data_IF_301803385598
#
_entry.id   IF_301803385598
#
_cell.length_a   1.000
_cell.length_b   1.000
_cell.length_c   1.000
_cell.angle_alpha   90.00
_cell.angle_beta   90.00
_cell.angle_gamma   90.00
#
_symmetry.space_group_name_H-M   'P 1'
#
loop_
_entity.id
_entity.type
_entity.pdbx_description
1 polymer ?
#
# COMPACT_ATOMS: atom_id res chain seq x y z
N UNK A 1 -19.03 -4.54 23.88
CA UNK A 1 -18.66 -3.86 24.15
C UNK A 1 -18.44 -3.11 22.96
N UNK A 2 -17.94 -1.76 22.79
CA UNK A 2 -18.26 -0.84 21.90
C UNK A 2 -16.40 -1.03 22.05
N UNK A 3 -15.94 -0.57 21.14
CA UNK A 3 -14.84 -0.59 20.63
C UNK A 3 -14.49 0.97 20.39
N UNK A 4 -13.59 1.43 21.02
CA UNK A 4 -13.04 2.65 20.00
C UNK A 4 -12.42 3.13 19.45
N UNK A 5 -11.98 2.15 18.55
CA UNK A 5 -10.89 1.85 17.78
C UNK A 5 -11.72 2.50 16.23
N UNK A 6 -11.00 3.60 15.46
CA UNK A 6 -11.81 4.26 14.26
C UNK A 6 -11.43 2.96 13.03
N UNK A 7 -12.30 2.73 12.48
CA UNK A 7 -12.49 1.26 11.64
C UNK A 7 -12.08 1.82 10.16
N UNK A 8 -11.77 1.45 9.48
CA UNK A 8 -11.57 1.69 7.61
C UNK A 8 -13.12 1.99 7.23
N UNK A 9 -14.53 1.85 7.18
CA UNK A 9 -15.57 1.48 6.79
C UNK A 9 -16.24 3.01 6.80
N UNK A 10 -15.07 3.64 8.14
CA UNK A 10 -15.98 4.98 8.31
C UNK A 10 -14.48 6.05 8.46
N UNK A 11 -13.48 5.21 8.63
CA UNK A 11 -12.23 6.43 8.77
C UNK A 11 -11.16 6.33 7.62
N UNK A 12 -11.41 5.56 6.53
CA UNK A 12 -10.68 5.18 5.44
C UNK A 12 -9.54 6.10 5.15
N UNK A 13 -10.12 7.10 4.90
CA UNK A 13 -9.41 8.72 4.34
C UNK A 13 -8.23 8.76 5.58
N UNK A 14 -8.84 9.08 6.99
CA UNK A 14 -8.03 9.30 7.48
C UNK A 14 -6.76 8.57 7.63
N UNK A 15 -7.31 7.16 8.08
CA UNK A 15 -6.04 6.07 8.13
C UNK A 15 -5.35 6.33 6.90
N UNK A 16 -5.56 6.67 5.57
CA UNK A 16 -4.69 6.53 4.82
C UNK A 16 -3.63 7.57 4.66
N UNK A 17 -4.70 8.88 4.80
CA UNK A 17 -3.77 10.16 5.48
C UNK A 17 -2.39 9.63 6.08
N UNK A 18 -2.97 9.00 6.91
CA UNK A 18 -2.14 8.56 8.23
C UNK A 18 -0.48 8.06 7.93
N UNK A 19 -0.99 7.25 7.32
CA UNK A 19 -0.14 6.03 6.56
C UNK A 19 0.63 6.90 5.77
N UNK A 20 0.16 7.48 4.47
CA UNK A 20 0.89 8.66 3.78
C UNK A 20 1.83 9.34 4.72
N UNK A 21 1.75 9.94 5.52
CA UNK A 21 2.47 11.16 6.38
C UNK A 21 3.38 10.31 7.35
N UNK A 22 3.61 8.86 7.47
CA UNK A 22 4.24 8.22 8.16
C UNK A 22 5.54 7.62 7.10
N UNK A 23 4.58 6.77 6.90
CA UNK A 23 5.23 5.46 5.91
C UNK A 23 6.04 6.11 4.65
N UNK A 24 4.99 7.32 4.20
CA UNK A 24 5.17 7.27 2.51
C UNK A 24 6.64 8.28 2.97
N UNK A 25 6.67 9.60 3.98
CA UNK A 25 7.45 10.03 3.86
C UNK A 25 8.70 9.61 4.75
N UNK A 26 8.70 9.36 6.12
CA UNK A 26 9.77 9.01 6.57
C UNK A 26 10.46 7.73 5.80
N UNK A 27 9.78 7.14 5.60
CA UNK A 27 10.41 5.15 5.32
C UNK A 27 10.96 5.59 3.99
N UNK A 28 10.46 6.33 2.93
CA UNK A 28 11.04 6.56 1.36
C UNK A 28 12.11 7.28 1.60
N UNK A 29 12.37 8.39 2.56
CA UNK A 29 13.71 8.97 3.11
C UNK A 29 14.34 7.84 3.40
N UNK A 30 14.03 7.24 4.44
CA UNK A 30 15.37 6.22 4.96
C UNK A 30 15.52 5.04 4.03
N UNK A 31 14.89 5.05 3.05
CA UNK A 31 15.05 3.91 1.92
C UNK A 31 16.07 4.68 0.90
N UNK A 32 15.82 5.54 0.21
CA UNK A 32 16.62 6.47 -0.24
C UNK A 32 17.85 6.47 0.20
N UNK A 33 17.85 6.98 1.60
CA UNK A 33 19.32 7.47 2.07
C UNK A 33 20.31 5.95 2.42
N UNK A 34 19.40 4.84 2.57
CA UNK A 34 20.37 3.99 2.61
C UNK A 34 20.57 2.83 0.88
N UNK A 35 20.17 3.29 0.06
CA UNK A 35 20.27 2.92 -0.72
C UNK A 35 19.64 1.48 -1.29
N UNK A 36 17.88 1.36 -0.68
CA UNK A 36 17.60 0.02 -0.47
C UNK A 36 16.28 0.10 -1.75
N UNK A 37 16.84 -1.42 -2.41
CA UNK A 37 15.90 -1.72 -3.78
C UNK A 37 14.31 -1.22 -3.57
N UNK A 38 13.72 -0.36 -4.00
CA UNK A 38 12.21 -0.49 -3.65
C UNK A 38 11.79 -1.24 -3.76
N UNK A 39 11.55 -2.10 -5.07
CA UNK A 39 10.99 -3.38 -4.68
C UNK A 39 11.14 -4.53 -3.38
N UNK A 40 12.25 -4.38 -3.68
CA UNK A 40 12.41 -5.66 -1.68
C UNK A 40 11.91 -4.70 -0.78
N UNK A 41 12.04 -3.20 -0.24
CA UNK A 41 11.57 -2.66 0.74
C UNK A 41 10.15 -3.14 0.56
N UNK A 42 9.45 -2.69 -0.27
CA UNK A 42 8.12 -2.87 -0.80
C UNK A 42 7.29 -4.60 -0.22
N UNK A 43 8.18 -5.25 -0.70
CA UNK A 43 7.60 -6.78 -0.60
C UNK A 43 7.89 -6.73 1.21
N UNK A 44 8.69 -6.80 1.44
CA UNK A 44 9.25 -6.96 3.02
C UNK A 44 8.30 -6.41 3.80
N UNK A 45 7.87 -5.10 3.21
CA UNK A 45 6.92 -4.02 4.37
C UNK A 45 5.36 -4.94 4.43
N UNK A 46 4.99 -5.46 3.09
CA UNK A 46 3.65 -6.31 3.05
C UNK A 46 4.14 -7.48 4.11
N UNK A 47 5.22 -8.22 4.13
CA UNK A 47 5.26 -9.29 4.81
C UNK A 47 5.13 -8.84 6.38
N UNK A 48 5.89 -7.57 7.03
CA UNK A 48 5.26 -7.28 8.29
C UNK A 48 3.96 -6.65 8.13
N UNK A 49 2.90 -5.91 7.59
CA UNK A 49 1.94 -5.66 7.31
C UNK A 49 0.90 -7.09 7.67
N UNK A 50 1.27 -7.99 7.06
CA UNK A 50 0.54 -8.84 7.22
C UNK A 50 0.65 -9.70 8.17
N UNK A 51 1.78 -9.80 9.06
CA UNK A 51 2.23 -10.41 10.15
C UNK A 51 1.26 -9.57 11.61
N UNK A 52 1.27 -8.29 11.18
CA UNK A 52 0.22 -7.14 12.15
C UNK A 52 -0.81 -7.31 12.20
N UNK A 53 -1.37 -7.23 10.76
CA UNK A 53 -2.93 -7.56 10.75
C UNK A 53 -3.14 -9.19 11.35
N UNK A 54 -2.84 -10.45 10.95
CA UNK A 54 -2.69 -11.77 11.37
C UNK A 54 -2.76 -11.52 13.10
N UNK A 55 -1.90 -10.69 13.74
CA UNK A 55 -2.06 -10.27 14.98
C UNK A 55 -2.79 -9.64 15.55
N UNK A 56 -3.75 -9.09 14.74
CA UNK A 56 -4.55 -8.12 14.62
C UNK A 56 -6.11 -8.61 14.96
N UNK A 57 -6.19 -10.23 14.25
CA UNK A 57 -7.41 -10.86 13.72
C UNK A 57 -7.79 -10.56 12.45
N UNK A 58 -7.27 -10.50 11.92
CA UNK A 58 -7.45 -11.03 10.17
C UNK A 58 -6.85 -11.96 9.64
N UNK A 59 -7.67 -12.70 8.65
CA UNK A 59 -8.11 -13.69 8.03
C UNK A 59 -6.55 -14.16 7.07
N UNK A 60 -6.31 -15.00 6.29
CA UNK A 60 -5.81 -14.82 5.10
C UNK A 60 -6.63 -14.70 3.92
N UNK A 61 -7.71 -14.38 3.87
CA UNK A 61 -8.55 -14.26 2.79
C UNK A 61 -8.66 -12.47 3.04
N UNK A 62 -8.94 -12.39 4.17
CA UNK A 62 -8.90 -10.43 3.86
C UNK A 62 -7.51 -9.85 3.30
N UNK A 63 -5.82 -10.57 3.88
CA UNK A 63 -4.63 -10.47 3.80
C UNK A 63 -4.74 -10.25 2.02
N UNK A 64 -5.09 -10.85 1.51
CA UNK A 64 -4.86 -11.55 0.06
C UNK A 64 -5.89 -10.32 -0.80
N UNK A 65 -6.93 -10.17 -0.10
CA UNK A 65 -7.88 -9.09 -0.58
C UNK A 65 -7.30 -7.51 -0.75
N UNK A 66 -7.00 -7.23 0.33
CA UNK A 66 -5.96 -5.78 0.41
C UNK A 66 -5.19 -5.99 -0.29
N UNK A 67 -4.67 -6.88 -0.47
CA UNK A 67 -2.91 -7.24 -1.35
C UNK A 67 -3.73 -6.85 -3.24
N UNK A 68 -4.38 -7.38 -3.51
CA UNK A 68 -4.99 -7.30 -4.46
C UNK A 68 -5.25 -5.82 -4.81
N UNK A 69 -6.34 -5.74 -3.56
CA UNK A 69 -7.14 -4.08 -3.95
C UNK A 69 -5.69 -3.23 -4.44
N UNK A 70 -4.72 -3.04 -3.85
CA UNK A 70 -3.14 -2.28 -3.90
C UNK A 70 -2.75 -2.67 -5.61
N UNK A 71 -2.59 -3.66 -5.21
CA UNK A 71 -2.07 -4.22 -6.82
C UNK A 71 -2.87 -4.04 -8.03
N UNK A 72 -4.32 -4.30 -7.92
CA UNK A 72 -4.81 -3.35 -8.89
C UNK A 72 -4.50 -2.20 -9.36
N UNK A 73 -4.87 -1.43 -8.39
CA UNK A 73 -4.81 0.21 -8.23
C UNK A 73 -3.82 0.46 -8.92
N UNK A 74 -2.53 -0.57 -8.57
CA UNK A 74 -1.11 0.42 -9.14
C UNK A 74 -1.00 0.19 -10.61
N UNK A 75 -1.77 -1.29 -10.62
CA UNK A 75 -1.72 -1.43 -12.28
C UNK A 75 -2.86 -0.60 -13.20
N UNK A 76 -3.86 0.06 -12.67
CA UNK A 76 -4.48 0.97 -13.13
C UNK A 76 -3.54 2.16 -13.49
N UNK A 77 -3.16 2.86 -12.76
CA UNK A 77 -2.39 3.99 -12.70
C UNK A 77 -1.25 3.66 -13.40
N UNK A 78 -0.61 2.47 -13.64
CA UNK A 78 0.08 2.26 -14.44
C UNK A 78 -0.05 2.41 -15.88
N UNK A 79 -0.96 1.91 -16.71
CA UNK A 79 -1.91 1.51 -17.38
C UNK A 79 -2.28 3.10 -18.02
N UNK A 80 -2.84 3.95 -16.91
CA UNK A 80 -2.86 5.36 -17.47
C UNK A 80 -1.38 6.42 -17.88
N UNK A 81 -0.92 5.95 -16.87
CA UNK A 81 0.71 6.68 -17.33
C UNK A 81 0.78 6.27 -18.77
N UNK A 82 0.60 5.31 -19.22
CA UNK A 82 1.41 4.26 -20.08
C UNK A 82 0.48 4.60 -21.51
N UNK A 83 -0.72 5.35 -21.45
CA UNK A 83 -1.30 5.91 -22.51
C UNK A 83 -1.51 7.32 -22.87
N UNK A 84 -0.36 7.51 -22.30
CA UNK A 84 -0.42 8.81 -22.82
C UNK A 84 -0.57 8.63 -24.53
N UNK A 85 0.50 9.28 -24.73
CA UNK A 85 -0.06 9.79 -26.01
C UNK A 85 0.44 8.82 -27.03
N UNK A 86 -0.37 9.00 -27.43
CA UNK A 86 -0.73 7.77 -28.29
C UNK A 86 0.83 8.13 -29.31
N UNK A 87 1.25 8.80 -29.52
CA UNK A 87 1.84 8.42 -29.99
C UNK A 87 2.91 7.29 -29.69
N UNK A 88 2.88 6.93 -28.96
CA UNK A 88 3.36 6.65 -28.42
C UNK A 88 2.74 4.84 -28.43
N UNK A 89 2.84 4.43 -29.03
CA UNK A 89 2.60 3.59 -28.94
C UNK A 89 3.19 2.44 -28.37
N UNK A 90 2.99 2.31 -28.45
CA UNK A 90 3.16 1.35 -27.56
C UNK A 90 3.58 0.14 -28.05
N UNK A 91 3.65 -0.18 -28.38
CA UNK A 91 3.95 -0.97 -28.65
C UNK A 91 4.10 -1.54 -28.31
#
# INVERSE_FOLDING_TARGET
MEDDFKHADEYEEEIRNLIDETVGGDLMRAMTAQNICPKCMALTMLEFAAYAATSAGATAGEILAASSTGALSAEDDLDLASETPPTQSRH
#
